data_IF_183164215088
#
_entry.id   IF_183164215088
#
_cell.length_a   1.000
_cell.length_b   1.000
_cell.length_c   1.000
_cell.angle_alpha   90.00
_cell.angle_beta   90.00
_cell.angle_gamma   90.00
#
_symmetry.space_group_name_H-M   'P 1'
#
loop_
_entity.id
_entity.type
_entity.pdbx_description
1 polymer ?
#
# COMPACT_ATOMS: atom_id res chain seq x y z
N UNK A 1 28.93 -3.14 -36.12
CA UNK A 1 28.09 -1.85 -36.08
C UNK A 1 27.01 -3.62 -35.07
N UNK A 2 26.45 -4.24 -35.92
CA UNK A 2 25.45 -5.17 -35.23
C UNK A 2 25.44 -5.52 -33.90
N UNK A 3 26.61 -6.06 -33.37
CA UNK A 3 26.37 -5.89 -31.84
C UNK A 3 26.40 -4.70 -30.64
N UNK A 4 26.71 -3.72 -31.26
CA UNK A 4 26.49 -2.41 -30.69
C UNK A 4 25.30 -1.83 -30.75
N UNK A 5 24.43 -2.44 -31.61
CA UNK A 5 22.74 -2.04 -31.81
C UNK A 5 22.29 -2.63 -31.39
N UNK A 6 22.32 -4.50 -30.59
CA UNK A 6 22.22 -5.41 -29.91
C UNK A 6 21.97 -4.57 -28.73
N UNK A 7 23.49 -3.94 -28.11
CA UNK A 7 23.51 -3.71 -27.00
C UNK A 7 22.69 -2.52 -26.69
N UNK A 8 22.76 -1.75 -27.34
CA UNK A 8 21.83 -0.33 -27.39
C UNK A 8 20.17 -0.75 -27.29
N UNK A 9 19.84 -1.47 -27.72
CA UNK A 9 18.43 -2.62 -27.85
C UNK A 9 18.35 -3.02 -26.60
N UNK A 10 19.22 -3.54 -25.91
CA UNK A 10 19.21 -4.23 -25.05
C UNK A 10 18.70 -3.34 -23.50
N UNK A 11 20.08 -2.00 -23.81
CA UNK A 11 19.75 -1.07 -22.53
C UNK A 11 18.42 -0.62 -22.28
N UNK A 12 17.65 -0.33 -23.52
CA UNK A 12 16.89 0.41 -23.91
C UNK A 12 15.87 0.06 -22.83
N UNK A 13 15.65 -1.43 -23.64
CA UNK A 13 14.36 -2.29 -23.02
C UNK A 13 14.87 -2.75 -21.08
N UNK A 14 15.67 -2.71 -20.64
CA UNK A 14 16.21 -2.75 -19.08
C UNK A 14 15.77 -1.04 -18.59
N UNK A 15 15.60 0.04 -19.41
CA UNK A 15 14.78 0.81 -18.48
C UNK A 15 13.69 0.95 -18.62
N UNK A 16 12.83 0.30 -19.43
CA UNK A 16 11.15 -0.03 -19.82
C UNK A 16 10.34 -0.72 -18.38
N UNK A 17 11.28 -1.54 -17.88
CA UNK A 17 11.00 -1.91 -16.68
C UNK A 17 11.36 -1.17 -15.45
N UNK A 18 10.12 -0.88 -14.30
CA UNK A 18 10.22 -0.80 -13.01
C UNK A 18 10.86 0.53 -12.84
N UNK A 19 9.06 1.82 -13.10
CA UNK A 19 9.05 2.66 -12.21
C UNK A 19 8.04 2.30 -11.15
N UNK A 20 8.85 2.78 -9.72
CA UNK A 20 7.77 2.48 -8.95
C UNK A 20 6.74 3.36 -8.90
N UNK A 21 5.31 2.87 -9.02
CA UNK A 21 4.01 3.54 -9.04
C UNK A 21 3.32 3.97 -7.56
N UNK A 22 2.66 4.99 -7.30
CA UNK A 22 2.13 5.54 -6.48
C UNK A 22 0.22 4.72 -6.89
N UNK A 23 -0.39 4.31 -5.65
CA UNK A 23 -1.62 3.65 -5.73
C UNK A 23 -2.12 4.97 -4.70
N UNK A 24 -3.62 5.32 -4.75
CA UNK A 24 -4.43 5.56 -4.02
C UNK A 24 -5.47 4.68 -3.53
N UNK A 25 -5.49 4.69 -2.29
CA UNK A 25 -6.69 3.61 -1.69
C UNK A 25 -7.75 4.12 -0.79
N UNK A 26 -9.29 4.38 -1.52
CA UNK A 26 -9.94 4.98 -0.60
C UNK A 26 -11.23 3.88 -0.12
N UNK A 27 -11.95 3.85 0.75
CA UNK A 27 -12.97 2.51 0.85
C UNK A 27 -14.31 3.94 0.99
N UNK A 28 -13.78 5.41 1.15
CA UNK A 28 -15.33 6.02 1.00
C UNK A 28 -15.70 6.70 -0.14
N UNK A 29 -17.79 6.13 -0.02
CA UNK A 29 -18.06 6.31 -1.66
C UNK A 29 -18.03 7.50 -2.37
N UNK A 30 -17.72 8.82 -1.67
CA UNK A 30 -17.97 9.99 -1.94
C UNK A 30 -16.54 10.43 -2.88
N UNK A 31 -15.14 9.26 -2.17
CA UNK A 31 -13.72 9.33 -2.46
C UNK A 31 -13.51 8.84 -4.05
N UNK A 32 -13.28 9.49 -5.29
CA UNK A 32 -12.68 8.96 -6.38
C UNK A 32 -11.22 8.57 -6.40
N UNK A 33 -10.92 6.98 -5.31
CA UNK A 33 -9.80 6.50 -5.90
C UNK A 33 -9.73 5.87 -6.64
N UNK A 34 -8.29 5.23 -6.58
CA UNK A 34 -8.20 4.44 -7.83
C UNK A 34 -8.47 2.96 -7.49
N UNK A 35 -8.72 2.75 -6.01
CA UNK A 35 -9.22 1.51 -5.35
C UNK A 35 -10.00 1.83 -4.13
N UNK A 36 -11.00 1.24 -4.17
CA UNK A 36 -11.62 1.21 -2.61
C UNK A 36 -11.49 0.04 -2.07
N UNK A 37 -10.21 -0.75 -2.04
CA UNK A 37 -10.10 -1.94 -1.34
C UNK A 37 -8.07 -2.10 -1.19
N UNK A 38 -7.89 -2.29 -0.26
CA UNK A 38 -6.39 -2.38 0.04
C UNK A 38 -5.67 -3.52 -0.56
N UNK A 39 -6.52 -4.84 -0.86
CA UNK A 39 -6.26 -6.06 -1.15
C UNK A 39 -6.23 -5.57 -2.80
N UNK A 40 -6.93 -5.09 -3.55
CA UNK A 40 -7.49 -5.37 -4.67
C UNK A 40 -6.26 -4.49 -5.31
N UNK A 41 -5.82 -3.17 -4.39
CA UNK A 41 -4.13 -2.38 -4.86
C UNK A 41 -3.37 -2.75 -4.30
N UNK A 42 -2.99 -4.10 -3.59
CA UNK A 42 -2.06 -5.17 -3.26
C UNK A 42 -1.60 -5.90 -4.24
N UNK A 43 -3.13 -6.40 -5.31
CA UNK A 43 -2.81 -7.20 -6.13
C UNK A 43 -2.30 -6.81 -7.36
N UNK A 44 -3.07 -5.48 -7.66
CA UNK A 44 -2.44 -4.34 -8.73
C UNK A 44 -0.89 -3.98 -8.55
N UNK A 45 0.02 -4.07 -7.48
CA UNK A 45 1.16 -3.17 -7.39
C UNK A 45 2.44 -4.41 -7.51
N UNK A 46 3.30 -3.53 -8.17
CA UNK A 46 4.37 -4.13 -8.37
C UNK A 46 5.49 -3.86 -7.05
N UNK A 47 6.82 -4.95 -6.83
CA UNK A 47 7.88 -4.89 -6.00
C UNK A 47 8.17 -3.57 -6.20
N UNK A 48 8.20 -2.34 -5.11
CA UNK A 48 9.19 -0.87 -5.14
C UNK A 48 7.41 -0.22 -5.08
N UNK A 49 5.97 -0.50 -5.41
CA UNK A 49 5.32 0.48 -5.35
C UNK A 49 4.87 1.10 -4.14
N UNK A 50 4.37 2.12 -3.69
CA UNK A 50 3.64 2.61 -2.81
C UNK A 50 2.20 2.84 -2.59
N UNK A 51 1.21 2.73 -1.43
CA UNK A 51 0.10 2.59 -1.62
C UNK A 51 0.03 3.79 -0.49
N UNK A 52 -0.91 5.45 -0.78
CA UNK A 52 -1.82 6.35 -0.24
C UNK A 52 -2.56 5.16 0.01
N UNK A 53 -2.78 5.27 1.75
CA UNK A 53 -3.93 4.45 2.01
C UNK A 53 -4.52 5.74 3.17
N UNK A 54 -6.24 6.35 2.17
CA UNK A 54 -6.63 7.38 2.42
C UNK A 54 -7.11 7.05 3.83
N UNK A 55 -7.77 8.33 4.79
CA UNK A 55 -8.37 8.11 6.09
C UNK A 55 -10.26 7.92 5.44
N UNK A 56 -10.80 7.15 6.37
CA UNK A 56 -12.31 7.09 5.95
C UNK A 56 -12.80 6.70 7.10
N UNK A 57 -14.59 6.84 7.01
CA UNK A 57 -15.48 6.78 8.21
C UNK A 57 -15.62 4.98 8.44
N UNK A 58 -14.86 3.71 7.41
CA UNK A 58 -14.97 2.51 7.61
C UNK A 58 -13.32 2.17 7.83
N UNK A 59 -13.58 0.64 8.27
CA UNK A 59 -12.24 0.15 8.46
C UNK A 59 -11.79 -0.56 6.92
N UNK A 60 -10.53 -0.63 7.01
CA UNK A 60 -10.12 -1.69 5.52
C UNK A 60 -9.88 -3.11 6.14
N UNK A 61 -10.33 -3.70 5.46
CA UNK A 61 -10.20 -4.85 5.30
C UNK A 61 -11.19 -5.97 5.14
N UNK A 62 -11.25 -7.22 4.52
CA UNK A 62 -12.37 -8.01 4.16
C UNK A 62 -12.83 -8.75 5.70
N UNK A 63 -13.91 -8.13 5.77
CA UNK A 63 -14.68 -8.41 7.09
C UNK A 63 -16.08 -9.29 6.57
N UNK A 64 -16.52 -10.18 7.17
CA UNK A 64 -17.59 -10.79 7.75
C UNK A 64 -17.96 -11.07 8.82
N UNK A 65 -19.40 -12.00 8.65
CA UNK A 65 -19.95 -11.79 10.24
C UNK A 65 -19.37 -12.50 11.36
N UNK A 66 -18.46 -13.16 10.92
CA UNK A 66 -17.51 -14.19 11.78
C UNK A 66 -15.82 -13.20 12.08
N UNK A 67 -15.67 -12.33 11.29
CA UNK A 67 -14.32 -11.43 11.69
C UNK A 67 -13.59 -11.07 10.37
N UNK A 68 -12.43 -10.76 10.67
CA UNK A 68 -11.26 -10.00 9.36
C UNK A 68 -10.42 -11.66 9.13
N UNK A 69 -10.74 -11.84 7.15
CA UNK A 69 -9.75 -12.15 6.58
C UNK A 69 -8.24 -12.09 6.92
N UNK A 70 -7.27 -12.45 7.08
CA UNK A 70 -5.77 -11.51 6.90
C UNK A 70 -5.54 -11.02 5.72
N UNK A 71 -5.12 -9.87 5.52
CA UNK A 71 -4.52 -9.45 4.53
C UNK A 71 -2.82 -10.09 4.66
N UNK A 72 -2.69 -10.01 3.28
CA UNK A 72 -1.50 -10.44 3.00
C UNK A 72 -0.49 -9.77 2.03
N UNK A 73 0.21 -9.38 2.57
CA UNK A 73 1.70 -8.86 2.08
C UNK A 73 2.44 -9.58 1.40
N UNK A 74 2.87 -9.85 0.33
CA UNK A 74 3.68 -10.77 -0.55
C UNK A 74 4.83 -10.16 -1.47
N UNK A 75 4.52 -8.90 -1.52
CA UNK A 75 5.85 -7.87 -2.38
C UNK A 75 6.72 -7.49 -1.69
N UNK A 76 7.29 -7.04 -1.72
CA UNK A 76 7.97 -5.71 -1.78
C UNK A 76 7.54 -4.46 -1.67
N UNK A 77 7.04 -3.50 -0.93
CA UNK A 77 6.14 -2.07 -1.09
C UNK A 77 6.51 -1.01 0.16
N UNK A 78 5.67 0.08 0.04
CA UNK A 78 5.45 1.19 1.34
C UNK A 78 3.97 1.41 1.15
N UNK A 79 3.38 1.04 2.22
CA UNK A 79 2.12 1.55 2.53
C UNK A 79 1.87 2.67 3.81
N UNK A 80 1.71 3.83 2.94
CA UNK A 80 1.56 5.30 3.78
C UNK A 80 -0.13 5.61 4.03
N UNK A 81 -0.27 5.99 5.17
CA UNK A 81 -1.78 6.04 5.79
C UNK A 81 -1.38 7.95 6.23
N UNK A 82 -2.61 8.43 6.35
CA UNK A 82 -2.18 10.25 7.11
C UNK A 82 -1.84 10.46 8.38
N UNK A 83 -1.10 9.44 9.12
CA UNK A 83 -0.56 10.02 10.14
C UNK A 83 -1.22 9.89 11.10
N UNK A 84 -0.44 9.84 12.35
CA UNK A 84 -1.11 10.09 13.88
C UNK A 84 -1.56 11.46 14.08
N UNK A 85 -1.10 12.59 13.06
CA UNK A 85 -1.51 13.88 13.25
C UNK A 85 -1.91 14.66 12.45
N UNK A 86 -3.35 13.92 12.05
CA UNK A 86 -4.43 14.63 11.21
C UNK A 86 -4.93 15.79 11.98
N UNK A 87 -5.07 16.39 13.44
CA UNK A 87 -5.45 17.04 13.71
C UNK A 87 -4.88 18.39 13.73
N UNK A 88 -3.54 18.31 13.36
CA UNK A 88 -2.59 19.10 13.00
C UNK A 88 -2.33 19.59 11.65
N UNK A 89 -2.46 19.01 10.76
CA UNK A 89 -2.14 18.44 9.42
C UNK A 89 -4.12 18.75 8.90
N UNK A 90 -4.54 20.03 8.54
CA UNK A 90 -5.52 20.25 8.37
C UNK A 90 -5.55 20.09 6.56
N UNK A 91 -5.73 19.08 6.35
CA UNK A 91 -5.95 18.72 4.36
C UNK A 91 -7.73 18.22 4.61
N UNK A 92 -8.15 19.30 3.71
CA UNK A 92 -9.23 19.23 3.24
C UNK A 92 -10.22 17.93 3.63
N UNK A 93 -10.83 18.11 3.85
CA UNK A 93 -12.22 16.37 3.93
C UNK A 93 -12.28 15.42 3.88
N UNK A 94 -12.18 14.34 5.02
CA UNK A 94 -12.12 13.19 5.31
C UNK A 94 -13.05 12.47 6.98
N UNK A 95 -14.00 12.14 6.38
CA UNK A 95 -14.36 11.48 7.73
C UNK A 95 -13.63 10.67 8.22
N UNK A 96 -13.97 10.99 9.75
CA UNK A 96 -12.69 10.21 10.81
C UNK A 96 -11.71 9.85 10.66
N UNK A 97 -10.87 11.03 10.23
CA UNK A 97 -9.42 11.10 10.89
C UNK A 97 -8.30 9.90 10.67
N UNK A 98 -8.45 8.57 10.48
CA UNK A 98 -7.53 7.40 10.87
C UNK A 98 -7.50 6.57 9.28
N UNK A 99 -6.54 6.05 8.58
CA UNK A 99 -6.78 4.91 7.87
C UNK A 99 -6.58 3.68 9.04
N UNK A 100 -7.56 2.96 9.45
CA UNK A 100 -7.73 1.54 10.20
C UNK A 100 -7.38 0.75 9.29
N UNK A 101 -6.94 -0.39 9.51
CA UNK A 101 -6.67 -1.92 8.81
C UNK A 101 -6.99 -2.90 10.35
N UNK A 102 -8.44 -2.99 9.77
CA UNK A 102 -9.48 -4.07 11.01
C UNK A 102 -8.47 -5.27 10.74
N UNK A 103 -8.75 -5.48 9.67
CA UNK A 103 -7.90 -7.12 8.73
C UNK A 103 -6.21 -7.55 10.10
N UNK A 104 -5.79 -8.92 10.27
CA UNK A 104 -4.43 -9.13 10.69
C UNK A 104 -3.88 -8.83 9.51
N UNK A 105 -2.56 -8.08 9.18
CA UNK A 105 -1.63 -7.99 8.49
C UNK A 105 -0.56 -8.50 8.55
N UNK A 106 -0.55 -9.85 7.26
CA UNK A 106 0.53 -11.15 7.59
C UNK A 106 1.75 -10.40 5.99
N UNK A 107 2.76 -10.06 6.96
CA UNK A 107 3.77 -9.49 5.60
C UNK A 107 4.85 -10.92 5.46
N UNK A 108 4.88 -11.41 4.43
CA UNK A 108 5.58 -12.62 4.17
C UNK A 108 6.94 -12.02 3.14
N UNK A 109 6.50 -10.85 2.31
CA UNK A 109 7.72 -9.93 1.93
C UNK A 109 8.94 -9.38 2.93
N UNK A 110 10.27 -9.54 2.08
CA UNK A 110 10.64 -8.25 2.79
C UNK A 110 10.91 -7.17 1.93
N UNK A 111 11.37 -5.95 3.19
CA UNK A 111 11.31 -4.50 2.45
C UNK A 111 10.23 -3.93 2.12
N UNK A 112 9.26 -3.89 3.46
CA UNK A 112 7.82 -3.56 3.31
C UNK A 112 7.89 -2.61 4.58
N UNK A 113 6.97 -0.87 3.74
CA UNK A 113 7.06 -0.21 4.81
C UNK A 113 5.80 0.16 5.43
N UNK A 114 5.30 0.12 6.51
CA UNK A 114 4.57 0.85 6.90
C UNK A 114 4.51 1.94 7.66
N UNK A 115 3.36 3.15 7.31
CA UNK A 115 3.62 4.24 7.82
C UNK A 115 2.95 4.81 8.54
N UNK A 116 2.14 5.69 9.59
CA UNK A 116 1.04 6.39 9.25
C UNK A 116 -0.04 6.04 9.59
N UNK A 117 -0.15 4.46 9.85
CA UNK A 117 -1.44 3.39 9.77
C UNK A 117 -1.86 3.09 11.43
N UNK A 118 -3.38 3.35 11.52
CA UNK A 118 -3.44 2.28 12.38
C UNK A 118 -3.87 1.07 12.40
N UNK A 119 -3.09 -0.33 13.00
CA UNK A 119 -3.28 -1.55 12.68
C UNK A 119 -3.60 -1.91 13.79
N UNK A 120 -4.80 -3.34 13.61
CA UNK A 120 -5.18 -4.15 14.86
C UNK A 120 -4.38 -5.27 14.83
N UNK A 121 -3.61 -6.13 13.95
CA UNK A 121 -2.49 -7.27 14.53
C UNK A 121 -1.55 -6.93 12.99
N UNK A 122 -0.25 -7.34 13.20
CA UNK A 122 0.46 -7.35 12.08
C UNK A 122 1.29 -8.35 12.46
N UNK A 123 1.38 -9.59 11.96
CA UNK A 123 2.73 -10.39 11.85
C UNK A 123 3.68 -10.58 10.64
N UNK A 124 4.34 -10.55 10.89
CA UNK A 124 5.99 -9.90 9.97
C UNK A 124 6.80 -11.80 9.65
N UNK A 125 6.52 -11.96 8.31
CA UNK A 125 7.61 -13.51 8.25
C UNK A 125 8.52 -13.06 7.18
N UNK A 126 8.91 -11.47 6.90
CA UNK A 126 9.77 -11.22 6.07
C UNK A 126 10.59 -10.27 7.02
N UNK A 127 11.92 -10.47 6.61
CA UNK A 127 12.76 -8.86 7.00
C UNK A 127 13.11 -7.92 6.35
N UNK A 128 13.37 -6.85 6.96
CA UNK A 128 13.95 -5.46 6.54
C UNK A 128 12.61 -5.06 6.54
N UNK A 129 11.47 -4.88 7.45
CA UNK A 129 10.08 -4.47 7.78
C UNK A 129 10.25 -3.62 8.57
N UNK A 130 9.48 -2.20 7.84
CA UNK A 130 9.99 -0.74 9.07
C UNK A 130 8.56 -0.43 9.23
N UNK A 131 8.14 -0.59 10.01
CA UNK A 131 6.24 -0.20 11.07
C UNK A 131 6.49 1.11 12.13
N UNK A 132 6.20 2.33 11.53
CA UNK A 132 6.56 3.68 11.51
C UNK A 132 5.23 4.05 12.51
N UNK A 133 4.44 5.12 13.80
CA UNK A 133 3.57 5.30 13.73
C UNK A 133 3.52 6.69 13.59
#
# INVERSE_FOLDING_TARGET
>A
MKKLVLLIVGSFLLTMVSHARVKRVCNAPEVNAEYSSLENALMDCAAGDTIYLEASGTEYGPGDAYGFDPIRITKPITIIGPGYLYKENKVVNYTTGESFIASPLRIYSNNVTLSGLLLNNVEIFGNECTIAK
#
